data_IF_759347695549
#
_entry.id   IF_759347695549
#
_cell.length_a   1.000
_cell.length_b   1.000
_cell.length_c   1.000
_cell.angle_alpha   90.00
_cell.angle_beta   90.00
_cell.angle_gamma   90.00
#
_symmetry.space_group_name_H-M   'P 1'
#
loop_
_entity.id
_entity.type
_entity.pdbx_description
1 polymer ?
#
# COMPACT_ATOMS: atom_id res chain seq x y z
N UNK A 1 -7.18 -7.03 -4.94
CA UNK A 1 -7.82 -6.85 -3.61
C UNK A 1 -7.08 -7.01 -2.77
N UNK A 2 -7.54 -5.95 -1.42
CA UNK A 2 -6.96 -5.69 0.03
C UNK A 2 -7.81 -6.76 1.01
N UNK A 3 -7.14 -7.70 0.80
CA UNK A 3 -7.61 -9.15 1.61
C UNK A 3 -7.99 -9.18 3.03
N UNK A 4 -8.23 -9.57 3.54
CA UNK A 4 -8.39 -9.40 5.37
C UNK A 4 -7.18 -8.70 5.88
N UNK A 5 -7.14 -7.99 7.00
CA UNK A 5 -6.50 -7.91 7.69
C UNK A 5 -5.50 -8.95 8.48
N UNK A 6 -4.18 -8.92 8.41
CA UNK A 6 -3.47 -9.95 9.23
C UNK A 6 -3.28 -9.42 10.55
N UNK A 7 -3.03 -8.59 10.82
CA UNK A 7 -2.19 -7.94 12.04
C UNK A 7 -2.64 -6.26 11.98
N UNK A 8 -3.49 -5.81 13.23
CA UNK A 8 -3.41 -4.56 13.17
C UNK A 8 -2.25 -4.30 14.53
N UNK A 9 -1.31 -3.50 14.91
CA UNK A 9 -0.37 -3.40 15.95
C UNK A 9 -1.00 -1.82 16.54
N UNK A 10 -1.00 -1.83 17.73
CA UNK A 10 -0.77 -0.80 18.50
C UNK A 10 0.81 -0.79 19.39
N UNK A 11 1.20 0.36 20.09
CA UNK A 11 2.95 0.17 20.31
C UNK A 11 2.90 -0.64 21.40
N UNK A 12 3.80 -1.11 21.52
CA UNK A 12 5.27 -0.85 22.90
C UNK A 12 5.73 0.13 22.87
N UNK A 13 5.60 0.52 23.96
CA UNK A 13 6.92 2.34 24.35
C UNK A 13 7.89 1.75 24.81
N UNK A 14 8.45 2.95 24.58
CA UNK A 14 9.64 2.95 25.76
C UNK A 14 9.78 3.43 27.02
N UNK A 15 10.32 2.77 27.71
CA UNK A 15 10.35 3.54 29.12
C UNK A 15 11.29 4.82 29.30
N UNK A 16 10.88 5.51 30.69
CA UNK A 16 12.22 6.41 30.52
C UNK A 16 13.08 6.68 30.78
N UNK A 17 13.63 5.59 31.03
CA UNK A 17 15.53 5.54 30.19
C UNK A 17 15.54 4.62 28.73
N UNK A 18 14.83 4.86 28.26
CA UNK A 18 15.20 4.84 26.32
C UNK A 18 14.66 2.79 26.48
N UNK A 19 14.39 2.14 27.45
CA UNK A 19 14.68 0.64 26.96
C UNK A 19 12.88 0.58 26.83
N UNK A 20 13.09 -0.42 25.87
CA UNK A 20 11.95 -1.43 24.95
C UNK A 20 10.94 -1.83 26.17
N UNK A 21 9.76 -1.48 26.36
CA UNK A 21 9.09 -1.96 26.83
C UNK A 21 8.28 -3.32 25.86
N UNK A 22 7.60 -4.51 26.61
CA UNK A 22 7.40 -5.78 25.81
C UNK A 22 6.00 -5.92 24.53
N UNK A 23 6.37 -5.87 23.87
CA UNK A 23 5.51 -6.05 22.63
C UNK A 23 6.08 -5.69 21.23
N UNK A 24 7.16 -5.80 21.03
CA UNK A 24 8.21 -5.07 19.49
C UNK A 24 8.36 -6.48 18.80
N UNK A 25 7.44 -7.17 18.09
CA UNK A 25 8.21 -8.51 17.02
C UNK A 25 8.67 -7.83 16.12
N UNK A 26 9.41 -7.93 15.50
CA UNK A 26 10.32 -7.92 14.17
C UNK A 26 9.64 -7.89 13.05
N UNK A 27 9.56 -6.81 12.35
CA UNK A 27 9.35 -6.09 11.05
C UNK A 27 8.62 -4.95 11.21
N UNK A 28 8.52 -4.20 12.20
CA UNK A 28 8.52 -2.42 12.65
C UNK A 28 9.63 -1.55 11.72
N UNK A 29 9.97 -0.90 10.83
CA UNK A 29 10.65 -0.61 10.98
C UNK A 29 10.87 0.72 11.52
N UNK A 30 9.58 1.16 11.99
CA UNK A 30 9.80 2.40 12.67
C UNK A 30 8.66 1.78 14.26
N UNK A 31 9.01 1.41 15.36
CA UNK A 31 8.36 0.84 16.87
C UNK A 31 7.46 2.90 17.49
N UNK A 32 8.13 3.75 16.38
CA UNK A 32 6.79 4.95 16.87
C UNK A 32 5.83 4.93 15.82
N UNK A 33 5.56 4.14 15.15
CA UNK A 33 4.11 4.29 13.95
C UNK A 33 3.31 2.90 13.72
N UNK A 34 2.23 3.35 14.01
CA UNK A 34 1.49 2.32 14.23
C UNK A 34 1.25 1.80 12.23
N UNK A 35 0.44 0.69 11.98
CA UNK A 35 0.73 0.41 11.02
C UNK A 35 -0.42 -0.89 10.72
N UNK A 36 -0.75 -1.13 9.85
CA UNK A 36 -1.84 -2.45 9.59
C UNK A 36 -1.49 -2.87 8.64
N UNK A 37 -1.23 -4.39 8.17
CA UNK A 37 -0.92 -5.50 7.36
C UNK A 37 -2.26 -6.13 6.96
N UNK A 38 -2.01 -6.19 5.61
CA UNK A 38 -3.06 -7.08 4.50
C UNK A 38 -2.31 -7.52 3.89
N UNK A 39 -2.95 -8.87 3.86
CA UNK A 39 -2.65 -10.08 2.50
C UNK A 39 -3.62 -9.08 1.55
N UNK A 40 -2.83 -9.27 0.64
CA UNK A 40 -3.25 -9.19 -1.09
C UNK A 40 -3.40 -9.89 -2.26
N UNK A 41 -4.73 -9.66 -1.84
CA UNK A 41 -5.46 -11.13 -3.16
C UNK A 41 -5.53 -10.90 -4.74
N UNK A 42 -4.25 -11.17 -4.83
CA UNK A 42 -3.47 -11.08 -6.46
C UNK A 42 -4.17 -11.81 -7.91
N UNK A 43 -4.61 -10.81 -8.18
CA UNK A 43 -5.84 -10.96 -9.18
C UNK A 43 -4.45 -11.10 -10.60
N UNK A 44 -3.46 -10.30 -11.25
CA UNK A 44 -2.92 -9.86 -11.81
C UNK A 44 -1.28 -9.47 -11.63
N UNK A 45 -0.57 -10.29 -12.09
CA UNK A 45 1.00 -9.21 -12.04
C UNK A 45 1.03 -8.47 -13.32
N UNK A 46 1.95 -7.41 -12.99
CA UNK A 46 2.00 -6.63 -14.65
C UNK A 46 3.37 -6.71 -14.43
N UNK A 47 4.29 -6.58 -13.25
CA UNK A 47 5.75 -6.33 -13.36
C UNK A 47 5.80 -6.81 -11.50
N UNK A 48 7.34 -7.94 -12.20
CA UNK A 48 7.61 -8.40 -10.70
C UNK A 48 8.97 -8.68 -10.55
N UNK A 49 10.11 -8.08 -9.02
CA UNK A 49 11.42 -8.10 -8.97
C UNK A 49 11.80 -9.52 -8.79
N UNK A 50 10.64 -10.33 -8.78
CA UNK A 50 11.35 -11.99 -8.69
C UNK A 50 10.72 -12.39 -7.39
N UNK A 51 10.07 -11.75 -6.64
CA UNK A 51 9.87 -11.86 -5.22
C UNK A 51 8.39 -12.12 -5.04
N UNK A 52 7.55 -11.95 -6.01
CA UNK A 52 5.83 -12.28 -6.39
C UNK A 52 6.15 -13.48 -6.56
N UNK A 53 6.93 -14.41 -7.55
CA UNK A 53 7.31 -15.94 -7.92
C UNK A 53 7.04 -16.75 -6.99
N UNK A 54 7.17 -17.04 -5.95
CA UNK A 54 7.27 -17.12 -5.13
C UNK A 54 6.24 -18.32 -3.84
N UNK A 55 5.21 -18.07 -4.39
CA UNK A 55 3.45 -18.74 -4.29
C UNK A 55 3.13 -18.09 -2.54
N UNK A 56 4.24 -17.09 -2.04
CA UNK A 56 3.99 -16.68 -0.96
C UNK A 56 2.55 -15.04 -1.00
N UNK A 57 1.95 -15.17 -0.08
CA UNK A 57 1.26 -14.28 0.58
C UNK A 57 1.79 -13.02 0.27
N UNK A 58 1.72 -11.82 -0.54
CA UNK A 58 2.14 -10.34 -0.52
C UNK A 58 1.56 -9.92 0.26
N UNK A 59 2.40 -9.07 1.60
CA UNK A 59 1.89 -8.71 2.69
C UNK A 59 2.03 -7.03 2.65
N UNK A 60 1.26 -6.37 2.27
CA UNK A 60 0.68 -4.79 1.85
C UNK A 60 1.19 -4.02 3.59
N UNK A 61 1.75 -3.49 3.90
CA UNK A 61 2.02 -3.01 5.21
C UNK A 61 1.91 -1.18 4.80
N UNK A 62 0.66 -0.79 5.64
CA UNK A 62 0.31 0.19 5.42
C UNK A 62 0.31 1.48 7.33
N UNK A 63 0.71 2.15 6.51
CA UNK A 63 1.40 3.49 7.90
C UNK A 63 0.09 3.78 8.54
N UNK A 64 -0.71 3.90 10.04
CA UNK A 64 -1.72 3.63 10.48
C UNK A 64 -2.86 2.83 10.80
N UNK A 65 -3.85 2.74 11.28
CA UNK A 65 -4.81 1.86 11.89
C UNK A 65 -5.72 2.17 10.64
N UNK A 66 -6.48 0.91 10.23
CA UNK A 66 -7.66 0.65 9.44
C UNK A 66 -8.66 0.07 10.02
N UNK A 67 -9.29 0.93 10.77
CA UNK A 67 -10.48 0.98 11.74
C UNK A 67 -12.05 1.87 10.07
N UNK A 68 -12.87 1.23 11.29
CA UNK A 68 -14.06 2.09 10.51
C UNK A 68 -14.10 3.88 10.98
N UNK A 69 -13.56 4.08 11.97
CA UNK A 69 -13.28 5.24 12.00
C UNK A 69 -12.00 6.13 10.99
N UNK A 70 -11.34 5.57 10.98
CA UNK A 70 -10.10 6.16 10.03
C UNK A 70 -10.76 5.82 9.08
N UNK A 71 -11.10 5.38 8.41
CA UNK A 71 -12.07 4.70 7.01
C UNK A 71 -12.84 6.15 6.72
N UNK A 72 -13.61 6.65 8.05
CA UNK A 72 -14.75 7.90 7.67
C UNK A 72 -13.31 9.15 7.35
N UNK A 73 -12.60 9.71 8.79
CA UNK A 73 -11.20 10.34 8.28
C UNK A 73 -10.24 10.73 7.45
N UNK A 74 -10.50 9.51 6.76
CA UNK A 74 -9.07 9.75 5.54
C UNK A 74 -10.03 9.58 4.23
N UNK A 75 -11.12 9.06 4.13
CA UNK A 75 -12.05 9.16 2.49
C UNK A 75 -11.96 10.25 1.71
N UNK A 76 -11.61 10.98 2.50
CA UNK A 76 -11.95 12.62 1.97
C UNK A 76 -10.65 13.44 1.81
N UNK A 77 -9.21 12.84 2.78
CA UNK A 77 -7.86 13.14 2.48
C UNK A 77 -7.35 12.97 1.15
N UNK A 78 -6.23 13.69 1.06
CA UNK A 78 -5.13 13.56 -0.01
C UNK A 78 -4.03 12.19 0.19
N UNK A 79 -4.54 10.79 1.09
CA UNK A 79 -4.31 10.32 1.93
C UNK A 79 -4.98 8.99 2.18
N UNK A 80 -5.98 8.79 1.57
CA UNK A 80 -7.26 7.66 2.24
C UNK A 80 -6.52 6.55 1.90
N UNK A 81 -6.48 6.03 3.12
CA UNK A 81 -6.48 4.37 3.76
C UNK A 81 -6.27 3.62 3.15
N UNK A 82 -6.49 2.27 3.05
CA UNK A 82 -6.43 0.78 2.27
C UNK A 82 -7.52 0.10 3.08
N UNK A 83 -8.48 -0.79 2.74
CA UNK A 83 -9.50 -1.36 3.68
C UNK A 83 -9.77 -2.89 3.21
N UNK A 84 -10.54 -3.73 3.48
CA UNK A 84 -10.66 -5.05 2.99
C UNK A 84 -11.90 -4.66 2.10
N UNK A 85 -11.49 -5.15 0.96
CA UNK A 85 -12.42 -5.31 0.02
C UNK A 85 -12.15 -4.10 -1.11
N UNK A 86 -11.28 -3.18 -1.11
CA UNK A 86 -10.50 -2.35 -1.82
C UNK A 86 -9.53 -3.28 -3.18
N UNK A 87 -10.25 -2.33 -4.41
CA UNK A 87 -9.02 -3.33 -5.63
C UNK A 87 -8.52 -1.74 -6.51
N UNK A 88 -7.46 -1.99 -6.44
CA UNK A 88 -6.53 -1.08 -6.82
C UNK A 88 -5.59 -1.74 -7.75
N UNK A 89 -4.63 -1.29 -8.77
CA UNK A 89 -3.70 -1.46 -9.25
C UNK A 89 -2.42 -0.71 -7.91
N UNK A 90 -1.53 -1.86 -8.17
CA UNK A 90 -0.58 -1.42 -6.61
C UNK A 90 0.79 -0.84 -7.28
N UNK A 91 1.69 -0.60 -6.93
CA UNK A 91 3.16 0.12 -7.36
C UNK A 91 3.54 -0.24 -6.00
N UNK A 92 4.56 -1.34 -5.36
CA UNK A 92 4.76 -2.10 -4.20
C UNK A 92 6.33 -1.79 -4.35
N UNK A 93 6.80 -1.81 -3.01
CA UNK A 93 8.47 -1.91 -2.44
C UNK A 93 8.28 -2.89 -1.77
N UNK A 94 9.46 -3.46 -1.36
CA UNK A 94 10.58 -4.07 -0.14
C UNK A 94 9.92 -3.10 0.96
N UNK A 95 9.71 -3.23 2.19
CA UNK A 95 9.95 -2.92 3.54
C UNK A 95 11.20 -3.06 3.60
N UNK A 96 12.02 -2.12 4.57
CA UNK A 96 13.48 -2.73 5.10
C UNK A 96 13.84 -4.10 5.90
N UNK A 97 12.23 -4.23 6.38
CA UNK A 97 12.29 -5.64 7.00
C UNK A 97 12.46 -6.92 5.59
N UNK A 98 12.08 -6.92 4.94
CA UNK A 98 12.10 -7.76 4.19
C UNK A 98 11.12 -8.45 4.12
N UNK A 99 9.97 -8.19 4.85
CA UNK A 99 8.87 -9.20 4.82
C UNK A 99 7.66 -8.55 4.59
N UNK A 100 7.46 -7.69 4.28
CA UNK A 100 6.27 -6.44 3.81
C UNK A 100 6.59 -5.28 2.69
N UNK A 101 6.01 -5.69 2.08
CA UNK A 101 5.61 -4.30 0.96
C UNK A 101 5.14 -2.93 1.80
N UNK A 102 5.80 -2.17 1.09
CA UNK A 102 5.14 -0.97 1.10
C UNK A 102 4.67 0.08 -0.41
N UNK A 103 4.34 1.18 0.05
CA UNK A 103 3.89 2.21 -1.14
C UNK A 103 5.14 2.94 -1.72
N UNK A 104 5.46 2.31 -2.73
CA UNK A 104 6.85 2.69 -3.78
C UNK A 104 6.96 4.29 -3.55
N UNK A 105 5.70 5.22 -3.82
CA UNK A 105 5.62 6.03 -4.10
C UNK A 105 4.47 7.07 -3.29
N UNK A 106 4.04 6.37 -1.90
CA UNK A 106 3.08 6.64 -1.30
C UNK A 106 1.81 6.48 -1.58
N UNK A 107 0.78 7.54 -1.39
CA UNK A 107 -0.39 7.66 -2.04
C UNK A 107 -1.20 7.15 -3.91
N UNK A 108 0.07 8.01 -4.22
CA UNK A 108 0.30 7.51 -5.54
C UNK A 108 0.70 6.37 -6.56
N UNK A 109 1.07 5.03 -5.60
CA UNK A 109 1.64 3.68 -5.58
C UNK A 109 0.03 3.08 -5.60
N UNK A 110 -1.09 3.51 -5.33
CA UNK A 110 -2.63 2.71 -5.66
C UNK A 110 -3.33 3.98 -6.36
N UNK A 111 -3.81 2.88 -7.65
CA UNK A 111 -4.24 3.12 -8.40
C UNK A 111 -5.87 2.96 -8.94
N UNK A 112 -6.79 3.84 -9.12
CA UNK A 112 -7.69 3.21 -9.73
C UNK A 112 -7.74 3.46 -11.42
N UNK A 113 -8.03 2.01 -12.30
CA UNK A 113 -8.30 1.44 -13.72
C UNK A 113 -9.87 1.78 -13.33
N UNK A 114 -10.07 3.11 -14.81
CA UNK A 114 -11.34 3.16 -14.53
C UNK A 114 -11.97 2.48 -16.27
N UNK A 115 -13.22 2.87 -16.39
CA UNK A 115 -13.87 1.40 -17.29
C UNK A 115 -13.39 1.78 -18.79
N UNK A 116 -12.47 2.79 -18.72
CA UNK A 116 -12.15 3.19 -20.21
C UNK A 116 -10.56 2.98 -20.02
N UNK A 117 -10.15 2.05 -18.89
CA UNK A 117 -8.55 1.33 -19.06
C UNK A 117 -7.62 2.98 -18.52
N UNK A 118 -8.09 4.22 -18.53
CA UNK A 118 -7.40 5.63 -17.88
C UNK A 118 -7.00 5.21 -16.54
N UNK A 119 -6.09 5.32 -16.28
CA UNK A 119 -5.39 5.29 -14.55
C UNK A 119 -5.36 7.21 -13.81
N UNK A 120 -5.97 6.37 -12.66
CA UNK A 120 -6.27 7.63 -11.67
C UNK A 120 -5.68 7.26 -10.49
N UNK A 121 -5.29 8.13 -9.57
CA UNK A 121 -4.77 8.11 -8.71
C UNK A 121 -5.85 8.23 -7.59
N UNK A 122 -5.93 7.29 -6.64
CA UNK A 122 -6.56 6.35 -5.50
C UNK A 122 -6.72 8.21 -4.24
N UNK A 123 -6.46 9.01 -4.98
CA UNK A 123 -6.76 10.23 -3.83
C UNK A 123 -8.43 11.03 -3.70
N UNK A 124 -8.66 11.79 -2.96
CA UNK A 124 -10.06 12.64 -2.72
C UNK A 124 -10.08 13.10 -4.42
N UNK A 125 -9.03 13.46 -5.35
CA UNK A 125 -9.30 14.43 -6.15
C UNK A 125 -9.56 13.45 -7.84
N UNK A 126 -9.17 12.38 -7.40
CA UNK A 126 -8.72 11.34 -8.54
C UNK A 126 -8.34 11.48 -9.88
N UNK A 127 -7.55 12.77 -9.58
CA UNK A 127 -6.59 13.54 -10.99
C UNK A 127 -5.84 11.88 -11.98
N UNK A 128 -6.20 11.97 -12.95
CA UNK A 128 -5.70 11.32 -13.91
C UNK A 128 -4.21 10.79 -13.72
N UNK A 129 -3.14 10.11 -13.69
CA UNK A 129 -2.06 9.66 -13.31
C UNK A 129 -1.10 10.08 -14.95
N UNK A 130 -0.42 11.54 -14.08
CA UNK A 130 0.77 11.80 -14.90
C UNK A 130 1.84 11.46 -15.08
N UNK A 131 2.43 10.62 -16.09
CA UNK A 131 3.74 10.07 -15.98
C UNK A 131 4.92 10.96 -17.65
N UNK A 132 5.67 11.58 -17.57
CA UNK A 132 7.13 11.61 -18.34
C UNK A 132 5.78 12.81 -19.11
N UNK A 133 5.23 13.53 -18.73
CA UNK A 133 4.58 14.72 -19.36
C UNK A 133 3.10 13.93 -20.00
N UNK A 134 3.33 12.50 -20.04
CA UNK A 134 1.36 12.69 -20.40
C UNK A 134 0.48 12.23 -19.46
N UNK A 135 -0.70 12.94 -19.87
CA UNK A 135 -1.97 12.65 -19.42
C UNK A 135 -3.00 12.78 -19.93
N UNK A 136 -3.92 12.08 -20.19
CA UNK A 136 -4.63 10.67 -19.13
C UNK A 136 -3.92 9.51 -19.64
N UNK A 137 -3.13 8.75 -19.21
CA UNK A 137 -2.43 7.69 -19.21
C UNK A 137 -3.56 6.29 -19.55
N UNK A 138 -3.13 5.65 -20.36
CA UNK A 138 -4.23 4.14 -20.22
C UNK A 138 -3.48 2.68 -19.44
N UNK A 139 -3.66 1.91 -19.26
CA UNK A 139 -3.41 0.76 -18.43
C UNK A 139 -2.40 0.07 -19.23
N UNK A 140 -3.04 -0.17 -21.47
CA UNK A 140 -1.73 -0.54 -22.11
C UNK A 140 -0.79 0.32 -22.46
N UNK A 141 -0.32 1.64 -22.10
CA UNK A 141 0.27 2.47 -22.41
C UNK A 141 1.42 2.84 -21.11
N UNK A 142 0.95 2.39 -19.72
CA UNK A 142 1.68 2.39 -18.27
C UNK A 142 2.63 1.29 -18.28
N UNK A 143 1.78 -0.21 -19.16
CA UNK A 143 2.91 -1.50 -19.09
C UNK A 143 3.54 -1.16 -19.84
N UNK A 144 3.17 -0.64 -21.14
CA UNK A 144 4.37 -0.45 -22.14
C UNK A 144 5.33 0.18 -21.81
N UNK A 145 5.33 0.81 -21.11
CA UNK A 145 6.24 2.33 -20.56
C UNK A 145 7.62 1.54 -18.91
N UNK A 146 6.45 0.64 -18.93
CA UNK A 146 7.50 0.26 -17.27
C UNK A 146 7.83 -1.20 -17.25
N UNK A 147 7.53 -1.98 -18.71
CA UNK A 147 8.34 -2.90 -19.46
C UNK A 147 9.34 -3.15 -20.41
N UNK A 148 9.83 -1.92 -19.88
CA UNK A 148 11.10 -1.58 -21.19
C UNK A 148 12.56 -1.71 -20.01
#
# INVERSE_FOLDING_TARGET
>A
EVGPVVERRRFAGYGPKGELLDGAKSGNPDANVPYTDFELKVERIIKDDGSVASDKPIILRMAGEATPETKRLTASSSYPFSYTGDRYLFLLTHEPDGIAYGFNYGPWSRLIVDDKNLLRISDNYQQFLKLNGISPITLEAFIALISK
#
